data_IF_456054275688
#
_entry.id   IF_456054275688
#
_cell.length_a   1.000
_cell.length_b   1.000
_cell.length_c   1.000
_cell.angle_alpha   90.00
_cell.angle_beta   90.00
_cell.angle_gamma   90.00
#
_symmetry.space_group_name_H-M   'P 1'
#
loop_
_entity.id
_entity.type
_entity.pdbx_description
1 polymer ?
#
# COMPACT_ATOMS: atom_id res chain seq x y z
N UNK A 1 -6.00 -4.15 21.90
CA UNK A 1 -5.11 -3.05 20.79
C UNK A 1 -6.27 -2.37 19.90
N UNK A 2 -6.44 -1.23 20.23
CA UNK A 2 -7.13 -0.93 19.07
C UNK A 2 -7.00 -1.14 17.90
N UNK A 3 -7.91 -1.57 17.00
CA UNK A 3 -8.08 -1.81 15.58
C UNK A 3 -7.50 -0.47 14.70
N UNK A 4 -7.09 -0.51 13.94
CA UNK A 4 -6.77 0.65 12.38
C UNK A 4 -7.74 0.52 12.02
N UNK A 5 -8.52 1.40 11.42
CA UNK A 5 -9.71 1.16 10.71
C UNK A 5 -9.60 1.45 9.14
N UNK A 6 -8.10 2.12 8.81
CA UNK A 6 -7.70 2.06 7.77
C UNK A 6 -7.58 1.02 6.73
N UNK A 7 -7.66 0.37 5.65
CA UNK A 7 -7.09 -1.13 5.13
C UNK A 7 -6.12 -0.98 4.41
N UNK A 8 -5.53 -1.51 4.67
CA UNK A 8 -4.37 -1.98 3.83
C UNK A 8 -4.11 -2.09 2.34
N UNK A 9 -3.58 -1.99 1.49
CA UNK A 9 -3.31 -2.01 0.21
C UNK A 9 -2.35 -3.64 0.10
N UNK A 10 -2.81 -4.47 -1.06
CA UNK A 10 -1.87 -5.63 -1.25
C UNK A 10 -2.07 -5.52 -2.71
N UNK A 11 -0.26 -5.82 -3.35
CA UNK A 11 -0.44 -5.88 -4.26
C UNK A 11 -0.09 -7.50 -4.66
N UNK A 12 -0.51 -8.21 -5.66
CA UNK A 12 -0.04 -9.74 -5.71
C UNK A 12 0.66 -9.72 -7.08
N UNK A 13 1.66 -10.39 -7.29
CA UNK A 13 2.00 -10.56 -8.81
C UNK A 13 1.58 -12.24 -8.87
N UNK A 14 0.86 -12.00 -10.13
CA UNK A 14 0.63 -13.72 -10.74
C UNK A 14 1.08 -14.02 -11.65
N UNK A 15 1.49 -15.92 -11.46
CA UNK A 15 1.90 -16.45 -12.74
C UNK A 15 0.87 -17.51 -12.37
N UNK A 16 0.31 -18.18 -13.71
CA UNK A 16 -0.36 -19.15 -14.15
C UNK A 16 -1.54 -19.05 -13.38
N UNK A 17 -2.11 -18.25 -12.82
CA UNK A 17 -3.12 -17.78 -12.19
C UNK A 17 -2.91 -18.15 -10.48
N UNK A 18 -1.78 -18.40 -10.25
CA UNK A 18 -1.08 -18.42 -8.80
C UNK A 18 -0.74 -17.12 -8.34
N UNK A 19 -0.75 -16.92 -6.98
CA UNK A 19 -0.31 -15.48 -6.15
C UNK A 19 1.34 -16.10 -6.13
N UNK A 20 2.30 -15.33 -6.43
CA UNK A 20 4.01 -16.10 -6.33
C UNK A 20 4.59 -15.04 -5.19
N UNK A 21 4.12 -13.99 -5.12
CA UNK A 21 4.72 -12.46 -4.60
C UNK A 21 3.73 -11.78 -4.07
N UNK A 22 3.83 -10.75 -3.40
CA UNK A 22 3.28 -9.62 -2.55
C UNK A 22 3.52 -8.82 -2.00
N UNK A 23 3.09 -7.79 -2.15
CA UNK A 23 3.36 -6.61 -1.15
C UNK A 23 2.34 -6.07 -0.58
N UNK A 24 2.09 -5.16 0.95
CA UNK A 24 1.64 -4.88 2.06
C UNK A 24 1.98 -3.74 1.86
N UNK A 25 1.19 -2.18 1.63
CA UNK A 25 1.44 -1.09 1.44
C UNK A 25 0.34 -0.56 2.08
N UNK A 26 0.71 0.33 3.17
CA UNK A 26 0.15 1.23 4.23
C UNK A 26 -0.48 1.81 3.55
N UNK A 27 -2.56 2.01 3.19
CA UNK A 27 -2.90 3.36 2.66
C UNK A 27 -2.71 4.64 2.82
N UNK A 28 -2.53 4.39 4.31
CA UNK A 28 -2.19 5.65 4.94
C UNK A 28 -1.08 6.69 4.34
N UNK A 29 -0.12 5.69 3.90
CA UNK A 29 1.43 6.36 3.54
C UNK A 29 1.07 7.03 1.80
N UNK A 30 0.07 6.55 1.23
CA UNK A 30 -0.25 7.00 0.05
C UNK A 30 -1.55 7.71 -0.43
N UNK A 31 -2.19 7.68 0.69
CA UNK A 31 -3.60 8.52 1.16
C UNK A 31 -3.25 9.93 0.31
N UNK A 32 -4.54 10.48 -0.21
CA UNK A 32 -4.63 11.92 -1.37
C UNK A 32 -5.60 12.41 -0.25
N UNK A 33 -5.25 13.65 0.40
CA UNK A 33 -6.02 14.72 0.84
C UNK A 33 -5.67 15.68 0.27
N UNK A 34 -6.52 16.82 0.09
CA UNK A 34 -6.28 18.77 0.28
C UNK A 34 -5.53 19.79 1.04
N UNK A 35 -5.77 18.86 2.66
CA UNK A 35 -5.12 18.89 3.75
C UNK A 35 -3.78 18.48 3.79
N UNK A 36 -2.46 18.87 3.62
CA UNK A 36 -1.29 18.61 4.24
C UNK A 36 -0.86 17.87 4.69
N UNK A 37 -1.03 17.44 5.86
CA UNK A 37 -1.37 17.13 7.39
C UNK A 37 -1.75 15.70 7.43
N UNK A 38 -3.18 15.91 6.04
CA UNK A 38 -3.63 14.30 5.93
C UNK A 38 -3.23 13.47 5.15
N UNK A 39 -2.32 14.24 4.19
CA UNK A 39 -2.12 13.38 3.43
C UNK A 39 -0.75 12.39 3.11
N UNK A 40 -0.83 10.99 3.15
CA UNK A 40 -0.21 10.49 2.86
C UNK A 40 1.74 10.63 2.01
N UNK A 41 2.82 10.35 2.99
CA UNK A 41 3.80 11.05 2.77
C UNK A 41 4.46 10.64 1.80
N UNK A 42 3.82 8.96 0.60
CA UNK A 42 3.77 8.59 -0.39
C UNK A 42 2.95 8.93 -1.38
N UNK A 43 2.31 10.12 -0.99
CA UNK A 43 0.89 10.65 -1.88
C UNK A 43 1.90 11.12 -3.42
N UNK A 44 1.59 10.63 -4.66
CA UNK A 44 1.97 11.34 -5.92
C UNK A 44 3.18 11.25 -5.77
N UNK A 45 3.94 10.17 -5.47
CA UNK A 45 5.45 9.53 -5.43
C UNK A 45 5.44 8.19 -6.02
N UNK A 46 6.39 8.25 -7.33
CA UNK A 46 6.65 6.82 -7.56
C UNK A 46 8.07 6.43 -6.54
N UNK A 47 7.10 5.08 -6.52
CA UNK A 47 8.14 4.34 -5.36
C UNK A 47 8.72 2.85 -6.05
N UNK A 48 9.79 1.77 -5.80
CA UNK A 48 10.45 0.77 -6.07
C UNK A 48 9.28 0.14 -4.71
N UNK A 49 9.14 -0.67 -4.80
CA UNK A 49 8.54 -1.76 -4.26
C UNK A 49 9.29 -3.27 -3.95
N UNK A 50 9.80 -3.61 -2.95
CA UNK A 50 10.20 -5.27 -3.18
C UNK A 50 9.25 -6.34 -2.56
N UNK A 51 9.04 -6.84 -3.38
CA UNK A 51 7.50 -7.95 -2.85
C UNK A 51 8.00 -9.36 -2.34
N UNK A 52 7.31 -10.11 -1.76
CA UNK A 52 7.99 -10.82 -0.93
C UNK A 52 7.38 -12.29 -0.77
N UNK A 53 8.51 -13.11 -1.91
CA UNK A 53 8.08 -14.39 -2.18
C UNK A 53 7.09 -15.30 -0.96
#
# INVERSE_FOLDING_TARGET
QPQHTIPDIFIWMMSNNKRIAYARVPSKDILYSIVDEEMGKDCAKVKTIFLKV
#
